data_IF_835028777933
#
_entry.id   IF_835028777933
#
_cell.length_a   1.000
_cell.length_b   1.000
_cell.length_c   1.000
_cell.angle_alpha   90.00
_cell.angle_beta   90.00
_cell.angle_gamma   90.00
#
_symmetry.space_group_name_H-M   'P 1'
#
loop_
_entity.id
_entity.type
_entity.pdbx_description
1 polymer ?
#
# COMPACT_ATOMS: atom_id res chain seq x y z
N UNK A 1 -30.76 18.00 24.81
CA UNK A 1 -29.98 18.92 25.28
C UNK A 1 -29.17 16.91 24.66
N UNK A 2 -29.76 15.93 25.30
CA UNK A 2 -29.06 14.46 25.20
C UNK A 2 -28.90 13.85 23.94
N UNK A 3 -29.71 13.98 22.88
CA UNK A 3 -29.27 14.02 21.48
C UNK A 3 -27.79 14.71 21.24
N UNK A 4 -27.62 15.73 21.13
CA UNK A 4 -26.45 16.46 21.39
C UNK A 4 -25.09 15.91 21.54
N UNK A 5 -25.33 15.40 22.84
CA UNK A 5 -24.66 15.02 23.44
C UNK A 5 -24.42 13.56 22.89
N UNK A 6 -24.50 13.08 22.39
CA UNK A 6 -24.93 11.61 22.02
C UNK A 6 -23.95 11.76 20.98
N UNK A 7 -24.40 12.67 19.89
CA UNK A 7 -23.90 12.76 18.62
C UNK A 7 -22.60 13.20 18.96
N UNK A 8 -22.24 14.34 19.86
CA UNK A 8 -21.16 14.59 20.15
C UNK A 8 -19.93 13.43 20.38
N UNK A 9 -20.44 12.73 21.66
CA UNK A 9 -19.80 11.53 21.74
C UNK A 9 -19.67 10.35 21.00
N UNK A 10 -20.40 10.48 19.98
CA UNK A 10 -20.26 9.60 18.52
C UNK A 10 -18.93 9.72 17.89
N UNK A 11 -18.86 11.34 17.17
CA UNK A 11 -18.06 11.88 16.57
C UNK A 11 -16.76 11.81 17.28
N UNK A 12 -16.54 11.92 18.61
CA UNK A 12 -15.62 11.81 19.39
C UNK A 12 -14.73 10.42 18.97
N UNK A 13 -15.60 9.54 19.91
CA UNK A 13 -15.20 7.99 19.66
C UNK A 13 -14.76 7.84 18.10
N UNK A 14 -15.35 8.32 16.95
CA UNK A 14 -15.03 7.96 15.94
C UNK A 14 -13.78 8.55 15.14
N UNK A 15 -13.48 9.81 15.68
CA UNK A 15 -12.29 10.30 15.09
C UNK A 15 -11.21 9.87 16.12
N UNK A 16 -11.45 9.44 17.34
CA UNK A 16 -10.21 8.54 18.06
C UNK A 16 -10.14 7.20 17.68
N UNK A 17 -10.66 6.63 16.77
CA UNK A 17 -10.68 5.59 15.98
C UNK A 17 -9.99 5.79 14.93
N UNK A 18 -10.92 6.71 13.71
CA UNK A 18 -9.67 7.28 13.02
C UNK A 18 -8.01 7.56 13.42
N UNK A 19 -7.77 8.09 14.25
CA UNK A 19 -6.60 8.47 14.93
C UNK A 19 -5.50 7.41 15.59
N UNK A 20 -6.32 6.85 15.57
CA UNK A 20 -5.68 5.42 16.32
C UNK A 20 -5.28 5.12 15.31
N UNK A 21 -6.06 4.59 14.27
CA UNK A 21 -5.92 3.77 12.66
C UNK A 21 -4.54 4.26 12.08
N UNK A 22 -4.55 5.40 12.75
CA UNK A 22 -3.38 6.36 11.45
C UNK A 22 -1.91 6.01 12.19
N UNK A 23 -1.85 6.22 13.61
CA UNK A 23 -0.72 6.01 14.05
C UNK A 23 -0.27 4.59 13.71
N UNK A 24 -0.97 3.40 14.24
CA UNK A 24 -0.88 1.75 13.67
C UNK A 24 0.10 1.98 12.68
N UNK A 25 -1.07 2.25 11.55
CA UNK A 25 -0.43 2.41 9.93
C UNK A 25 1.16 3.16 9.85
N UNK A 26 0.83 3.99 10.31
CA UNK A 26 2.24 4.98 10.31
C UNK A 26 3.71 4.24 11.05
N UNK A 27 3.16 3.45 12.20
CA UNK A 27 4.04 3.50 13.16
C UNK A 27 4.66 1.55 12.16
N UNK A 28 3.79 1.29 11.72
CA UNK A 28 4.24 0.18 10.99
C UNK A 28 5.46 0.50 9.74
N UNK A 29 4.54 1.45 8.75
CA UNK A 29 5.13 2.24 8.00
C UNK A 29 6.76 2.51 8.46
N UNK A 30 6.84 3.23 9.56
CA UNK A 30 7.97 3.64 9.78
C UNK A 30 9.14 2.44 10.21
N UNK A 31 8.29 1.65 10.82
CA UNK A 31 9.38 0.93 11.42
C UNK A 31 9.86 -0.14 10.13
N UNK A 32 9.02 -0.67 8.96
CA UNK A 32 9.46 -0.76 7.78
C UNK A 32 10.90 -0.10 7.19
N UNK A 33 10.48 1.27 6.95
CA UNK A 33 11.42 1.98 6.68
C UNK A 33 13.10 2.35 7.71
N UNK A 34 12.75 1.96 8.54
CA UNK A 34 14.09 1.80 9.68
C UNK A 34 15.13 0.54 9.21
N UNK A 35 14.18 -0.47 9.04
CA UNK A 35 14.61 -2.24 8.89
C UNK A 35 15.20 -1.93 6.94
N UNK A 36 14.56 -0.80 5.83
CA UNK A 36 15.49 -1.02 5.22
C UNK A 36 16.44 -0.38 5.15
N UNK A 37 17.11 0.64 6.33
CA UNK A 37 17.99 1.92 6.11
C UNK A 37 19.31 0.66 6.37
N UNK A 38 19.19 -0.57 6.80
CA UNK A 38 20.09 -1.26 7.12
C UNK A 38 20.41 -2.38 5.89
N UNK A 39 19.80 -2.08 4.61
CA UNK A 39 19.29 -3.16 3.88
C UNK A 39 20.17 -2.08 2.70
N UNK A 40 21.19 -2.80 1.58
CA UNK A 40 21.22 -1.85 0.46
C UNK A 40 20.76 -2.38 -0.44
N UNK A 41 19.36 -1.66 -0.50
CA UNK A 41 17.92 -1.68 -1.48
C UNK A 41 18.16 -0.30 -2.51
N UNK A 42 17.90 -0.48 -3.41
CA UNK A 42 17.49 0.82 -4.65
C UNK A 42 16.03 0.92 -4.41
N UNK A 43 15.74 2.14 -4.31
CA UNK A 43 14.23 3.16 -4.36
C UNK A 43 13.97 4.06 -5.54
N UNK A 44 12.95 4.55 -5.21
CA UNK A 44 12.23 5.54 -6.10
C UNK A 44 11.08 6.30 -4.99
N UNK A 45 11.36 6.93 -5.13
CA UNK A 45 10.62 8.32 -4.43
C UNK A 45 9.74 8.95 -4.96
N UNK A 46 9.10 9.78 -4.22
CA UNK A 46 7.75 10.69 -4.59
C UNK A 46 6.43 9.64 -5.54
N UNK A 47 6.25 8.61 -5.59
CA UNK A 47 5.74 7.95 -5.68
C UNK A 47 3.95 8.21 -5.47
N UNK A 48 3.12 8.08 -6.48
CA UNK A 48 1.64 7.98 -5.85
C UNK A 48 0.37 6.70 -5.61
N UNK A 49 0.93 6.44 -4.43
CA UNK A 49 0.25 5.09 -4.71
C UNK A 49 -0.97 4.84 -3.58
N UNK A 50 -2.33 4.21 -4.51
CA UNK A 50 -3.12 4.17 -4.27
C UNK A 50 -3.65 2.64 -4.55
N UNK A 51 -4.38 2.16 -3.24
CA UNK A 51 -4.55 0.60 -2.84
C UNK A 51 -5.90 0.02 -3.22
N UNK A 52 -6.49 -0.93 -3.79
CA UNK A 52 -7.68 -1.04 -3.79
C UNK A 52 -7.96 -2.29 -3.48
N UNK A 53 -8.57 -2.49 -2.39
CA UNK A 53 -8.96 -4.12 -2.13
C UNK A 53 -10.72 -4.65 -2.56
N UNK A 54 -10.75 -5.72 -3.33
CA UNK A 54 -11.41 -6.26 -3.84
C UNK A 54 -12.10 -8.17 -2.81
N UNK A 55 -12.82 -7.59 -2.29
CA UNK A 55 -13.68 -8.84 -1.16
C UNK A 55 -14.30 -9.15 -2.01
N UNK A 56 -15.50 -10.33 -1.66
CA UNK A 56 -16.23 -10.65 -2.32
C UNK A 56 -18.04 -10.01 -2.15
N UNK A 57 -17.97 -9.04 -0.96
CA UNK A 57 -19.12 -8.11 -0.83
C UNK A 57 -18.75 -6.81 -0.82
N UNK A 58 -17.75 -6.33 -1.29
CA UNK A 58 -17.25 -5.22 -1.25
C UNK A 58 -16.01 -4.60 -1.69
N UNK A 59 -15.44 -3.89 -2.36
CA UNK A 59 -14.66 -3.03 -2.47
C UNK A 59 -14.28 -1.85 -1.63
N UNK A 60 -13.08 -1.71 -1.42
CA UNK A 60 -12.46 -0.53 -0.79
C UNK A 60 -11.59 -0.13 -1.57
N UNK A 61 -11.59 1.26 -2.26
CA UNK A 61 -10.90 1.91 -2.79
C UNK A 61 -10.32 3.32 -2.36
N UNK A 62 -8.70 3.08 -2.07
CA UNK A 62 -7.97 3.75 -0.78
C UNK A 62 -7.37 5.08 -1.89
N UNK A 63 -7.67 6.22 -1.10
CA UNK A 63 -6.90 7.64 -1.86
C UNK A 63 -5.55 7.83 -2.09
N UNK A 64 -5.19 8.04 -2.86
CA UNK A 64 -3.86 8.22 -2.90
C UNK A 64 -2.68 8.92 -2.05
N UNK A 65 -1.45 8.14 -2.02
CA UNK A 65 -1.02 8.47 -0.71
C UNK A 65 0.55 8.66 -1.51
N UNK A 66 1.26 9.79 -0.93
CA UNK A 66 3.03 9.86 -1.54
C UNK A 66 3.88 8.97 -0.63
N UNK A 67 4.53 7.85 -1.69
CA UNK A 67 5.08 6.79 -0.80
C UNK A 67 6.92 6.97 -1.88
N UNK A 68 7.33 5.94 -0.78
CA UNK A 68 8.93 5.39 -1.21
C UNK A 68 8.67 3.93 -1.73
N UNK A 69 9.26 3.78 -2.91
CA UNK A 69 9.19 2.07 -3.35
C UNK A 69 10.68 1.77 -3.02
N UNK A 70 11.20 0.57 -2.12
CA UNK A 70 12.33 -0.24 -2.03
C UNK A 70 12.69 -1.37 -2.83
N UNK A 71 13.54 -1.83 -3.48
CA UNK A 71 13.55 -3.28 -4.30
C UNK A 71 14.83 -3.50 -4.06
N UNK A 72 14.84 -5.15 -3.82
CA UNK A 72 16.19 -5.65 -4.28
C UNK A 72 15.86 -6.80 -5.10
N UNK A 73 16.51 -8.05 -4.97
CA UNK A 73 16.40 -9.39 -5.61
C UNK A 73 15.65 -10.05 -4.52
N UNK A 74 15.30 -9.81 -3.68
CA UNK A 74 14.93 -10.55 -2.51
C UNK A 74 13.72 -10.22 -1.44
N UNK A 75 13.27 -8.76 -2.00
CA UNK A 75 12.44 -7.61 -1.33
C UNK A 75 12.05 -6.91 -2.07
N UNK A 76 10.16 -6.30 -1.79
CA UNK A 76 10.37 -5.09 -2.20
C UNK A 76 9.33 -4.70 -0.95
N UNK A 77 9.43 -3.41 -0.67
CA UNK A 77 8.51 -2.81 0.25
C UNK A 77 8.10 -1.42 -0.04
N UNK A 78 6.75 -1.13 -0.30
CA UNK A 78 6.32 0.03 -0.59
C UNK A 78 5.62 1.05 0.72
N UNK A 79 6.30 2.00 1.16
CA UNK A 79 5.71 2.48 2.46
C UNK A 79 4.97 4.07 2.17
N UNK A 80 4.28 4.28 2.95
CA UNK A 80 4.12 6.01 3.22
C UNK A 80 4.91 6.86 3.05
N UNK A 81 5.32 8.13 2.90
CA UNK A 81 6.39 9.34 2.78
C UNK A 81 5.72 10.06 3.85
N UNK A 82 4.68 10.16 4.19
CA UNK A 82 4.39 10.88 5.41
C UNK A 82 3.07 10.47 6.13
N UNK A 83 2.61 10.81 7.31
CA UNK A 83 1.71 10.54 8.17
C UNK A 83 0.54 11.30 7.57
N UNK A 84 -0.76 10.54 6.79
CA UNK A 84 -2.12 11.70 6.37
C UNK A 84 -2.95 10.43 6.58
N UNK A 85 -4.41 11.17 6.32
CA UNK A 85 -5.66 10.69 6.11
C UNK A 85 -5.92 9.00 5.36
N UNK A 86 -5.48 9.88 4.51
CA UNK A 86 -5.64 8.55 3.08
C UNK A 86 -4.62 7.04 3.61
N UNK A 87 -4.14 7.00 4.55
CA UNK A 87 -3.34 5.75 4.98
C UNK A 87 -4.72 5.23 5.76
N UNK A 88 -5.85 5.38 6.76
CA UNK A 88 -6.50 4.41 7.32
C UNK A 88 -7.53 3.98 5.83
N UNK A 89 -7.42 4.11 4.78
CA UNK A 89 -8.14 3.65 3.77
C UNK A 89 -7.26 2.80 2.46
N UNK A 90 -5.85 2.93 3.01
CA UNK A 90 -4.61 2.62 2.33
C UNK A 90 -4.41 1.24 2.41
N UNK A 91 -3.38 0.20 2.10
CA UNK A 91 -2.91 -1.12 2.34
C UNK A 91 -1.48 -1.02 2.63
N UNK A 92 -0.91 0.18 2.46
CA UNK A 92 0.46 0.38 2.87
C UNK A 92 0.55 0.71 4.48
N UNK A 93 1.76 -0.21 5.19
CA UNK A 93 2.69 -0.22 4.07
C UNK A 93 2.47 -1.92 3.61
N UNK A 94 2.70 -1.87 2.23
CA UNK A 94 3.06 -3.24 1.35
C UNK A 94 4.58 -3.85 0.94
N UNK A 95 4.22 -5.27 1.77
CA UNK A 95 5.90 -6.02 1.48
C UNK A 95 5.71 -7.39 0.92
N UNK A 96 6.41 -7.45 -0.21
CA UNK A 96 6.48 -8.39 -0.91
C UNK A 96 8.11 -9.43 -0.54
N UNK A 97 7.92 -10.89 -0.19
CA UNK A 97 9.78 -11.00 0.19
C UNK A 97 9.61 -12.58 -0.49
N UNK A 98 10.64 -12.93 -1.14
CA UNK A 98 10.77 -13.89 -1.71
C UNK A 98 11.30 -15.05 -1.02
N UNK A 99 11.67 -15.19 0.08
CA UNK A 99 12.52 -16.44 0.67
C UNK A 99 10.83 -16.47 2.06
N UNK A 100 10.13 -15.48 1.89
CA UNK A 100 8.37 -15.91 2.50
C UNK A 100 7.60 -16.51 1.94
N UNK A 101 7.95 -16.30 0.49
CA UNK A 101 7.24 -16.46 -0.77
C UNK A 101 5.70 -15.87 -0.65
N UNK A 102 6.18 -14.12 -0.66
CA UNK A 102 4.86 -13.20 -0.16
C UNK A 102 5.29 -12.81 -1.62
N UNK A 103 4.84 -13.30 -3.18
CA UNK A 103 4.92 -12.18 -4.16
C UNK A 103 3.66 -11.87 -4.75
N UNK A 104 4.32 -10.77 -5.48
CA UNK A 104 2.73 -10.76 -6.29
C UNK A 104 2.32 -11.44 -7.24
N UNK A 105 1.06 -11.42 -7.48
CA UNK A 105 0.46 -12.61 -8.44
C UNK A 105 0.77 -11.51 -10.08
N UNK A 106 0.33 -10.78 -10.27
CA UNK A 106 0.77 -10.14 -11.25
C UNK A 106 1.16 -8.38 -11.40
N UNK A 107 2.17 -7.84 -11.77
CA UNK A 107 2.78 -6.52 -12.27
C UNK A 107 2.25 -6.50 -14.03
N UNK A 108 1.61 -4.88 -13.70
CA UNK A 108 0.89 -4.51 -15.40
C UNK A 108 1.40 -3.36 -15.42
N UNK A 109 1.62 -2.82 -16.62
CA UNK A 109 1.69 -1.45 -17.30
C UNK A 109 0.22 -1.30 -17.53
N UNK A 110 -0.35 0.42 -17.14
CA UNK A 110 -0.98 0.96 -17.95
C UNK A 110 -0.84 1.42 -19.05
N UNK A 111 -1.88 2.36 -19.66
CA UNK A 111 -1.42 3.27 -20.67
C UNK A 111 -1.23 4.92 -19.58
N UNK A 112 -1.98 4.99 -19.25
CA UNK A 112 -1.06 6.32 -17.80
C UNK A 112 0.37 6.13 -17.84
N UNK A 113 0.81 6.75 -17.02
CA UNK A 113 2.01 6.43 -16.19
C UNK A 113 1.79 5.83 -15.16
N UNK A 114 1.51 4.85 -15.29
CA UNK A 114 1.38 3.93 -13.79
C UNK A 114 1.48 2.38 -14.09
N UNK A 115 1.26 1.92 -13.04
CA UNK A 115 1.90 0.45 -12.65
C UNK A 115 1.09 -0.31 -11.84
N UNK A 116 0.46 -1.61 -12.13
CA UNK A 116 -0.46 -1.55 -11.22
C UNK A 116 0.08 -3.41 -10.58
N UNK A 117 0.61 -3.40 -9.47
CA UNK A 117 0.37 -4.77 -8.82
C UNK A 117 -0.08 -5.28 -8.06
N UNK A 118 -0.81 -6.38 -8.37
CA UNK A 118 -1.89 -7.21 -7.94
C UNK A 118 -1.16 -8.37 -7.16
N UNK A 119 -1.81 -8.76 -6.08
CA UNK A 119 -1.76 -9.86 -4.60
C UNK A 119 -3.03 -10.23 -4.56
N UNK A 120 -2.92 -11.51 -4.11
CA UNK A 120 -4.11 -11.97 -3.61
C UNK A 120 -3.64 -12.43 -1.76
N UNK A 121 -4.25 -11.48 -1.05
CA UNK A 121 -4.28 -11.69 0.27
C UNK A 121 -5.15 -12.61 0.91
N UNK A 122 -5.05 -13.89 1.84
CA UNK A 122 -6.48 -14.34 2.38
C UNK A 122 -7.14 -13.54 3.89
N UNK A 123 -7.49 -13.02 4.07
CA UNK A 123 -7.86 -12.20 5.22
C UNK A 123 -8.72 -13.64 5.79
N UNK A 124 -8.64 -13.97 6.73
CA UNK A 124 -9.29 -14.91 7.64
C UNK A 124 -11.06 -14.24 8.29
N UNK A 125 -11.83 -13.28 7.45
CA UNK A 125 -12.97 -12.49 8.05
C UNK A 125 -13.86 -12.51 6.59
N UNK A 126 -12.93 -12.24 5.39
CA UNK A 126 -13.66 -12.21 4.06
C UNK A 126 -13.14 -13.42 3.06
N UNK A 127 -12.46 -14.25 3.28
CA UNK A 127 -11.99 -15.02 2.26
C UNK A 127 -10.93 -14.47 1.50
N UNK A 128 -10.41 -15.22 0.20
CA UNK A 128 -9.87 -14.38 -0.71
C UNK A 128 -9.81 -13.18 -1.20
N UNK A 129 -9.24 -12.06 -0.65
CA UNK A 129 -8.84 -10.62 -1.12
C UNK A 129 -7.74 -10.43 -2.18
N UNK A 130 -8.51 -9.57 -3.59
CA UNK A 130 -7.21 -9.08 -4.01
C UNK A 130 -6.74 -8.03 -3.68
N UNK A 131 -5.76 -7.82 -3.83
CA UNK A 131 -5.64 -6.34 -3.48
C UNK A 131 -4.77 -5.99 -4.68
N UNK A 132 -5.18 -4.71 -5.36
CA UNK A 132 -4.80 -3.74 -6.27
C UNK A 132 -3.27 -2.62 -5.93
N UNK A 133 -2.45 -2.81 -6.00
CA UNK A 133 -1.56 -1.44 -5.91
C UNK A 133 -1.61 -0.79 -7.45
N UNK A 134 -1.62 0.52 -7.45
CA UNK A 134 -1.79 1.19 -8.62
C UNK A 134 -0.84 2.60 -8.12
N UNK A 135 0.76 2.28 -8.71
CA UNK A 135 1.68 2.66 -8.40
C UNK A 135 1.85 4.08 -10.13
N UNK A 136 1.63 5.56 -9.00
CA UNK A 136 1.45 6.70 -10.31
C UNK A 136 2.90 6.78 -10.38
N UNK A 137 3.60 6.93 -11.34
CA UNK A 137 5.11 7.35 -12.00
C UNK A 137 5.26 9.07 -12.48
N UNK A 138 6.08 9.59 -12.50
CA UNK A 138 6.19 11.09 -12.89
C UNK A 138 6.00 11.28 -14.56
N UNK A 139 6.66 10.44 -15.15
CA UNK A 139 6.46 10.03 -16.30
C UNK A 139 6.56 8.94 -17.05
N UNK A 140 6.40 8.59 -18.65
CA UNK A 140 7.01 7.32 -18.77
C UNK A 140 8.03 6.64 -19.37
N UNK A 141 9.22 7.32 -18.89
CA UNK A 141 10.67 6.48 -19.36
C UNK A 141 11.08 6.04 -17.33
N UNK A 142 10.27 6.78 -16.47
CA UNK A 142 10.28 6.04 -15.30
C UNK A 142 9.42 5.17 -14.72
N UNK A 143 8.09 4.76 -15.68
CA UNK A 143 6.96 3.71 -15.91
C UNK A 143 7.72 2.63 -16.27
N UNK A 144 8.64 2.83 -17.59
CA UNK A 144 9.39 1.76 -18.10
C UNK A 144 10.64 1.21 -17.05
N UNK A 145 11.44 2.23 -16.34
CA UNK A 145 12.46 1.88 -15.61
C UNK A 145 11.64 1.04 -14.51
N UNK A 146 10.81 1.52 -14.00
CA UNK A 146 10.20 0.79 -12.37
C UNK A 146 9.86 -0.78 -12.80
N UNK A 147 9.18 -0.48 -14.27
CA UNK A 147 8.54 -1.91 -14.48
C UNK A 147 9.26 -3.17 -14.86
N UNK A 148 10.51 -2.85 -15.60
CA UNK A 148 11.35 -3.40 -15.85
C UNK A 148 12.12 -4.41 -14.72
N UNK A 149 12.54 -3.28 -13.87
CA UNK A 149 13.02 -3.52 -12.19
C UNK A 149 11.80 -4.59 -11.70
N UNK A 150 10.57 -4.99 -12.06
CA UNK A 150 9.80 -5.57 -10.65
C UNK A 150 8.99 -6.14 -11.40
N UNK A 151 8.96 -6.47 -13.09
CA UNK A 151 8.66 -7.82 -13.80
C UNK A 151 8.60 -9.13 -13.29
N UNK A 152 10.01 -9.58 -13.24
CA UNK A 152 10.54 -10.98 -13.14
C UNK A 152 10.35 -10.83 -11.12
N UNK A 153 9.69 -10.31 -10.81
CA UNK A 153 9.04 -10.70 -9.27
C UNK A 153 7.51 -11.34 -9.36
N UNK A 154 6.60 -11.54 -10.79
CA UNK A 154 5.50 -12.15 -10.69
C UNK A 154 5.49 -13.74 -10.27
N UNK A 155 4.70 -14.31 -9.93
CA UNK A 155 4.56 -15.72 -9.85
C UNK A 155 4.61 -16.71 -11.37
N UNK A 156 4.14 -15.97 -12.17
CA UNK A 156 4.06 -16.07 -13.99
C UNK A 156 5.05 -15.24 -14.58
N UNK A 157 5.76 -15.82 -14.45
CA UNK A 157 6.64 -14.69 -16.05
C UNK A 157 6.37 -15.03 -17.14
#
# INVERSE_FOLDING_TARGET
MDILIFILGFLFLFGLVIYFSIIFRWRENKKQSSEIETINMKFFDNLEVSTSRFGKYKIIIGFATKAKLFYNEKLIIIVAKKNSFSLVQSELPIKFDKENNIIPEKIKMNEWNSIIIETQNYSTSVGLSRVECLIETQNKEQKLELYNQLKNWCRYS
#
